data_IF_650666888601
#
_entry.id   IF_650666888601
#
_cell.length_a   1.000
_cell.length_b   1.000
_cell.length_c   1.000
_cell.angle_alpha   90.00
_cell.angle_beta   90.00
_cell.angle_gamma   90.00
#
_symmetry.space_group_name_H-M   'P 1'
#
loop_
_entity.id
_entity.type
_entity.pdbx_description
1 polymer ?
#
# COMPACT_ATOMS: atom_id res chain seq x y z
N UNK A 1 -14.92 -5.47 -9.29
CA UNK A 1 -14.05 -7.21 -8.92
C UNK A 1 -14.46 -7.76 -8.33
N UNK A 2 -15.24 -7.66 -7.24
CA UNK A 2 -15.62 -8.65 -6.74
C UNK A 2 -16.96 -9.82 -6.79
N UNK A 3 -17.75 -8.58 -7.21
CA UNK A 3 -18.53 -9.13 -7.73
C UNK A 3 -18.57 -10.07 -9.17
N UNK A 4 -17.52 -10.30 -9.51
CA UNK A 4 -17.33 -11.05 -10.98
C UNK A 4 -15.85 -11.98 -10.53
N UNK A 5 -15.83 -11.66 -9.39
CA UNK A 5 -14.73 -13.48 -8.82
C UNK A 5 -13.05 -12.65 -8.88
N UNK A 6 -13.19 -11.38 -9.81
CA UNK A 6 -11.65 -10.92 -9.32
C UNK A 6 -11.25 -9.81 -8.68
N UNK A 7 -9.79 -9.23 -8.31
CA UNK A 7 -8.99 -9.33 -7.46
C UNK A 7 -8.89 -7.31 -7.58
N UNK A 8 -9.26 -6.72 -6.80
CA UNK A 8 -9.40 -5.03 -7.13
C UNK A 8 -8.15 -4.82 -6.03
N UNK A 9 -7.08 -3.60 -5.86
CA UNK A 9 -6.29 -3.42 -5.21
C UNK A 9 -6.58 -1.80 -4.68
N UNK A 10 -6.27 -1.60 -3.32
CA UNK A 10 -6.18 -0.65 -2.89
C UNK A 10 -5.58 0.36 -3.05
N UNK A 11 -4.68 0.21 -3.69
CA UNK A 11 -3.45 1.13 -3.75
C UNK A 11 -2.65 1.87 -2.96
N UNK A 12 -2.05 2.94 -2.89
CA UNK A 12 -1.39 3.56 -2.08
C UNK A 12 -1.52 4.37 -0.70
N UNK A 13 -3.17 4.46 -0.56
CA UNK A 13 -3.43 5.94 0.09
C UNK A 13 -4.40 5.34 1.37
N UNK A 14 -4.35 3.52 1.85
CA UNK A 14 -5.22 2.86 3.06
C UNK A 14 -6.53 2.74 2.51
N UNK A 15 -7.59 2.33 3.04
CA UNK A 15 -8.73 1.67 2.80
C UNK A 15 -9.46 2.10 4.03
N UNK A 16 -10.44 2.67 3.59
CA UNK A 16 -11.84 2.96 4.85
C UNK A 16 -12.30 1.72 5.73
N UNK A 17 -12.11 1.64 7.00
CA UNK A 17 -12.57 0.40 7.68
C UNK A 17 -13.89 0.01 7.68
N UNK A 18 -14.88 0.98 7.12
CA UNK A 18 -16.18 0.84 6.85
C UNK A 18 -16.40 -0.18 5.48
N UNK A 19 -15.36 -0.52 4.71
CA UNK A 19 -16.03 -1.16 3.86
C UNK A 19 -14.85 -2.79 3.91
N UNK A 20 -14.57 -3.00 5.35
CA UNK A 20 -14.39 -4.14 5.56
C UNK A 20 -15.86 -5.17 5.54
N UNK A 21 -15.22 -6.72 5.47
CA UNK A 21 -16.67 -7.36 5.37
C UNK A 21 -17.61 -7.13 4.65
N UNK A 22 -17.55 -6.30 3.40
CA UNK A 22 -18.43 -5.54 2.42
C UNK A 22 -18.05 -6.07 0.74
N UNK A 23 -18.87 -6.00 0.28
CA UNK A 23 -18.83 -6.19 -1.60
C UNK A 23 -17.60 -5.44 -2.07
N UNK A 24 -17.45 -4.52 -1.25
CA UNK A 24 -16.81 -3.20 -1.39
C UNK A 24 -15.20 -3.00 -0.95
N UNK A 25 -14.85 -4.68 -0.52
CA UNK A 25 -13.56 -4.50 0.06
C UNK A 25 -12.52 -4.27 -1.37
N UNK A 26 -11.38 -4.29 -1.15
CA UNK A 26 -10.22 -4.60 -2.36
C UNK A 26 -9.62 -6.12 -1.35
N UNK A 27 -9.38 -6.81 -2.08
CA UNK A 27 -8.86 -8.28 -2.04
C UNK A 27 -7.27 -8.08 -1.82
N UNK A 28 -6.67 -6.96 -2.49
CA UNK A 28 -5.51 -6.90 -2.61
C UNK A 28 -5.21 -5.55 -2.09
N UNK A 29 -4.46 -5.27 -0.95
CA UNK A 29 -3.99 -4.77 0.29
C UNK A 29 -2.21 -3.79 -0.22
N UNK A 30 -2.05 -3.00 -0.32
CA UNK A 30 -0.89 -2.16 -1.00
C UNK A 30 -0.30 -1.93 0.15
N UNK A 31 1.59 -2.19 0.30
CA UNK A 31 1.75 -1.72 1.16
C UNK A 31 3.14 -1.44 0.03
N UNK A 32 3.02 0.43 0.31
CA UNK A 32 4.00 1.40 -0.28
C UNK A 32 5.01 1.94 0.61
N UNK A 33 6.22 3.06 0.40
CA UNK A 33 7.29 3.68 1.14
C UNK A 33 6.42 4.50 1.90
N UNK A 34 5.36 5.04 1.51
CA UNK A 34 4.55 6.17 2.50
C UNK A 34 4.28 5.07 3.73
N UNK A 35 4.13 4.26 3.59
CA UNK A 35 2.54 3.14 4.48
C UNK A 35 1.74 4.38 4.98
N UNK A 36 1.04 5.06 4.10
CA UNK A 36 -0.31 5.23 4.56
C UNK A 36 -1.59 4.51 4.60
N UNK A 37 -2.18 4.82 5.77
CA UNK A 37 -3.18 3.94 6.05
C UNK A 37 -2.73 2.28 6.14
N UNK A 38 -1.81 2.02 6.32
CA UNK A 38 -1.28 0.48 6.40
C UNK A 38 -1.33 0.47 8.16
N UNK A 39 -2.19 -0.18 8.47
CA UNK A 39 -2.79 -0.52 9.81
C UNK A 39 -3.36 -2.31 10.24
N UNK A 40 -2.77 -2.81 11.24
CA UNK A 40 -3.06 -4.15 11.62
C UNK A 40 -4.24 -4.62 10.48
N UNK A 41 -5.47 -3.75 11.11
CA UNK A 41 -6.88 -4.24 10.90
C UNK A 41 -7.29 -3.64 8.57
N UNK A 42 -6.45 -3.19 8.63
CA UNK A 42 -5.77 -3.14 7.13
C UNK A 42 -5.12 -3.94 6.12
N UNK A 43 -4.13 -4.86 7.02
CA UNK A 43 -3.48 -6.20 6.55
C UNK A 43 -4.13 -7.48 6.75
N UNK A 44 -5.13 -7.67 7.87
CA UNK A 44 -5.88 -8.52 8.36
C UNK A 44 -7.12 -8.96 7.42
N UNK A 45 -7.33 -7.70 6.81
CA UNK A 45 -8.76 -7.96 5.73
C UNK A 45 -7.56 -7.98 4.27
N UNK A 46 -6.84 -8.58 4.14
CA UNK A 46 -6.32 -8.65 2.65
C UNK A 46 -6.23 -10.34 2.39
N UNK A 47 -6.68 -10.38 1.27
CA UNK A 47 -6.19 -11.79 0.94
C UNK A 47 -4.86 -11.95 -0.27
N UNK A 48 -4.69 -10.76 -0.98
CA UNK A 48 -3.31 -10.61 -1.03
C UNK A 48 -2.76 -9.05 -0.37
N UNK A 49 -1.22 -9.62 0.35
CA UNK A 49 -0.48 -7.92 0.37
C UNK A 49 0.38 -8.05 -0.80
N UNK A 50 0.40 -6.48 -0.80
CA UNK A 50 1.34 -6.49 -2.49
C UNK A 50 2.44 -5.02 -1.84
N UNK A 51 3.48 -5.88 -1.63
CA UNK A 51 4.93 -4.65 -1.60
C UNK A 51 5.17 -4.12 -3.03
N UNK A 52 5.23 -2.81 -2.76
CA UNK A 52 4.92 -1.99 -4.05
C UNK A 52 6.77 -1.32 -3.82
N UNK A 53 7.42 -1.76 -4.98
CA UNK A 53 8.82 -1.93 -4.99
C UNK A 53 8.94 -0.66 -5.61
N UNK A 54 9.73 0.39 -5.09
CA UNK A 54 10.20 1.96 -6.16
C UNK A 54 10.45 1.66 -7.31
N UNK A 55 10.00 2.53 -8.27
CA UNK A 55 10.69 3.00 -9.47
C UNK A 55 12.27 3.39 -9.24
N UNK A 56 13.26 2.58 -9.94
CA UNK A 56 14.44 3.20 -10.19
C UNK A 56 14.70 4.06 -10.47
N UNK A 57 13.78 4.54 -12.01
CA UNK A 57 14.07 5.49 -13.00
C UNK A 57 13.02 6.62 -12.76
N UNK A 58 12.16 6.80 -11.57
CA UNK A 58 11.52 8.22 -11.27
C UNK A 58 12.22 8.45 -9.70
N UNK A 59 13.39 8.74 -10.10
CA UNK A 59 13.38 9.87 -8.76
C UNK A 59 12.87 11.14 -8.48
N UNK A 60 12.27 11.06 -8.92
CA UNK A 60 11.46 12.63 -8.78
C UNK A 60 9.80 12.81 -8.95
N UNK A 61 9.23 11.52 -9.03
CA UNK A 61 8.20 11.37 -8.44
C UNK A 61 7.38 10.01 -7.34
N UNK A 62 7.73 10.87 -6.57
CA UNK A 62 6.91 10.10 -5.27
C UNK A 62 5.76 10.52 -5.48
N UNK A 63 4.57 9.30 -5.35
CA UNK A 63 3.34 9.37 -5.50
C UNK A 63 2.34 10.88 -4.77
N UNK A 64 2.60 12.09 -5.47
CA UNK A 64 2.12 13.24 -4.73
C UNK A 64 0.73 13.29 -4.82
N UNK A 65 0.22 13.38 -3.92
CA UNK A 65 -1.22 13.81 -3.47
C UNK A 65 -1.37 14.99 -2.50
N UNK A 66 -1.65 15.83 -4.33
CA UNK A 66 -1.38 17.48 -4.14
C UNK A 66 -2.49 17.92 -2.81
N UNK A 67 -2.20 19.13 -2.41
CA UNK A 67 -3.20 19.35 -1.10
C UNK A 67 -4.11 19.55 -1.39
N UNK A 68 -4.76 19.86 -2.99
CA UNK A 68 -6.01 19.98 -3.26
C UNK A 68 -7.28 19.27 -3.41
N UNK A 69 -6.46 18.16 -3.47
CA UNK A 69 -6.81 16.43 -3.43
C UNK A 69 -7.49 15.97 -2.41
N UNK A 70 -6.43 16.56 -1.54
CA UNK A 70 -6.68 15.92 0.42
C UNK A 70 -7.59 16.39 0.84
N UNK A 71 -8.93 15.87 0.55
CA UNK A 71 -10.19 16.21 1.23
C UNK A 71 -10.02 15.48 2.90
N UNK A 72 -10.70 16.12 3.82
CA UNK A 72 -10.50 15.68 5.16
C UNK A 72 -10.71 14.00 5.36
N UNK A 73 -11.34 13.58 4.56
CA UNK A 73 -11.45 11.91 4.54
C UNK A 73 -10.52 11.35 4.10
N UNK A 74 -9.79 12.03 2.99
CA UNK A 74 -8.03 11.44 2.42
C UNK A 74 -6.92 11.43 3.76
N UNK A 75 -7.48 12.76 4.37
CA UNK A 75 -6.13 13.19 5.53
C UNK A 75 -6.52 11.75 6.60
N UNK A 76 -7.52 11.65 6.85
CA UNK A 76 -8.07 10.72 7.88
C UNK A 76 -7.66 9.62 7.72
N UNK A 77 -8.02 9.01 6.60
CA UNK A 77 -7.78 7.62 5.67
C UNK A 77 -5.90 7.65 5.77
N UNK A 78 -5.48 8.68 6.06
CA UNK A 78 -3.70 8.48 5.51
C UNK A 78 -3.01 8.62 7.01
N UNK A 79 -3.78 8.87 8.54
CA UNK A 79 -3.15 9.71 9.27
C UNK A 79 -2.63 10.91 9.70
N UNK A 80 -2.90 11.52 8.24
CA UNK A 80 -2.17 12.82 7.71
C UNK A 80 -2.86 14.02 8.22
N UNK A 81 -1.99 15.19 8.44
CA UNK A 81 -2.53 16.80 7.90
C UNK A 81 -3.43 16.89 7.06
N UNK A 82 -4.56 17.38 6.96
CA UNK A 82 -5.45 18.10 6.05
C UNK A 82 -4.82 19.25 5.22
N UNK A 83 -4.88 18.98 3.89
CA UNK A 83 -4.94 20.21 3.00
C UNK A 83 -3.11 20.36 3.00
N UNK A 84 -1.92 19.31 3.64
CA UNK A 84 -1.29 19.16 2.97
C UNK A 84 -0.80 18.35 1.81
N UNK A 85 0.27 18.73 1.09
CA UNK A 85 0.72 17.50 -0.34
C UNK A 85 1.76 16.36 0.62
N UNK A 86 1.15 15.44 0.43
CA UNK A 86 2.29 13.75 0.70
C UNK A 86 2.91 13.42 -0.78
N UNK A 87 3.87 13.62 0.07
CA UNK A 87 4.85 12.89 -1.05
C UNK A 87 5.72 11.52 -0.31
N UNK A 88 5.83 10.65 -0.87
CA UNK A 88 6.10 9.18 -0.36
C UNK A 88 7.77 9.03 -0.55
N UNK A 89 8.40 8.81 0.36
CA UNK A 89 9.79 8.42 0.33
C UNK A 89 10.26 7.74 -0.95
N UNK A 90 11.16 8.02 -1.66
CA UNK A 90 11.65 7.05 -2.85
C UNK A 90 11.77 5.84 -2.51
N UNK A 91 12.86 5.20 -1.51
CA UNK A 91 12.95 4.14 -1.38
C UNK A 91 11.95 3.36 0.48
N UNK A 92 11.65 2.40 0.71
CA UNK A 92 11.42 1.94 1.72
C UNK A 92 12.18 2.02 2.58
N UNK A 93 11.69 2.60 3.96
CA UNK A 93 12.96 2.81 4.70
C UNK A 93 13.09 1.24 5.61
N UNK A 94 12.70 0.58 5.35
CA UNK A 94 12.68 -0.86 6.09
C UNK A 94 12.67 -2.03 4.92
N UNK A 95 13.55 -1.40 3.42
CA UNK A 95 14.08 -2.41 2.47
C UNK A 95 15.22 -1.71 1.91
N UNK A 96 16.36 -2.15 2.11
CA UNK A 96 18.18 -2.16 1.91
C UNK A 96 18.36 -3.00 1.03
N UNK A 97 18.26 -4.03 1.49
CA UNK A 97 18.99 -5.60 1.07
C UNK A 97 17.75 -6.45 0.49
N UNK A 98 17.56 -7.54 0.05
CA UNK A 98 17.41 -8.68 -0.55
C UNK A 98 16.58 -9.03 0.92
N UNK A 99 17.25 -9.37 2.43
CA UNK A 99 17.26 -9.84 3.20
C UNK A 99 16.19 -9.10 3.97
N UNK A 100 16.06 -7.40 3.79
CA UNK A 100 15.20 -6.83 4.01
C UNK A 100 14.05 -7.31 3.96
N UNK A 101 13.86 -7.50 2.60
CA UNK A 101 12.57 -7.29 1.77
C UNK A 101 12.04 -8.83 2.17
N UNK A 102 12.88 -10.28 2.51
CA UNK A 102 12.69 -11.45 3.21
C UNK A 102 11.84 -10.96 4.85
N UNK A 103 12.63 -9.99 5.47
CA UNK A 103 12.18 -9.70 6.86
C UNK A 103 10.78 -9.13 6.84
N UNK A 104 10.83 -7.82 5.75
CA UNK A 104 9.59 -7.50 5.36
C UNK A 104 8.47 -8.67 5.09
N UNK A 105 8.36 -9.34 3.99
CA UNK A 105 7.46 -10.51 4.06
C UNK A 105 7.11 -11.14 4.97
N UNK A 106 8.40 -11.25 6.50
CA UNK A 106 8.11 -12.23 7.25
C UNK A 106 7.39 -11.83 8.31
N UNK A 107 7.64 -10.19 8.44
CA UNK A 107 6.50 -9.81 9.38
C UNK A 107 5.15 -9.51 8.73
N UNK A 108 4.97 -9.13 7.57
CA UNK A 108 3.39 -9.57 6.88
C UNK A 108 2.55 -10.40 7.12
N UNK A 109 3.32 -11.71 6.99
CA UNK A 109 2.76 -13.42 7.02
C UNK A 109 2.66 -13.22 8.46
N UNK A 110 3.40 -12.50 9.58
CA UNK A 110 3.22 -12.61 10.89
C UNK A 110 1.77 -11.96 11.18
N UNK A 111 1.26 -10.92 10.97
CA UNK A 111 -0.12 -10.01 10.77
C UNK A 111 -0.99 -10.80 10.15
N UNK A 112 -0.63 -11.22 9.28
CA UNK A 112 -1.91 -12.30 7.98
C UNK A 112 -1.04 -13.77 7.42
N UNK A 113 -1.40 -14.76 8.23
CA UNK A 113 -0.63 -15.97 8.01
C UNK A 113 -1.45 -16.10 6.64
N UNK A 114 -2.71 -16.11 6.42
CA UNK A 114 -3.29 -16.16 5.01
C UNK A 114 -3.07 -15.53 3.58
N UNK A 115 -2.96 -14.84 3.85
CA UNK A 115 -2.57 -13.55 2.59
C UNK A 115 -1.29 -14.02 1.81
N UNK A 116 -1.34 -13.77 0.88
CA UNK A 116 -0.01 -14.46 -0.23
C UNK A 116 0.78 -12.87 -0.14
N UNK A 117 1.80 -12.90 -0.44
CA UNK A 117 2.52 -11.73 -0.40
C UNK A 117 2.79 -11.58 -2.33
N UNK A 118 2.81 -10.50 -2.49
CA UNK A 118 3.12 -10.06 -3.92
C UNK A 118 4.18 -9.12 -3.92
N UNK A 119 5.28 -9.12 -4.70
CA UNK A 119 6.57 -8.16 -4.72
C UNK A 119 5.53 -7.44 -6.55
N UNK A 120 5.65 -6.16 -6.68
CA UNK A 120 5.78 -5.30 -7.62
C UNK A 120 6.98 -4.82 -7.74
N UNK A 121 7.24 -4.90 -9.57
CA UNK A 121 8.64 -5.06 -9.74
C UNK A 121 8.21 -4.12 -11.06
N UNK A 122 8.94 -3.45 -11.98
CA UNK A 122 8.97 -2.52 -13.10
C UNK A 122 10.06 -3.50 -13.58
N UNK A 123 9.99 -3.19 -15.14
CA UNK A 123 10.63 -3.95 -15.70
C UNK A 123 11.77 -2.51 -15.99
N UNK A 124 13.23 -3.25 -16.41
CA UNK A 124 14.28 -2.80 -16.55
C UNK A 124 14.72 -2.95 -18.38
N UNK A 125 14.99 -1.42 -19.30
CA UNK A 125 15.40 -2.26 -20.71
C UNK A 125 17.00 -2.81 -20.37
N UNK A 126 17.21 -4.16 -21.00
CA UNK A 126 18.55 -4.51 -20.76
C UNK A 126 19.70 -3.50 -21.30
#
# INVERSE_FOLDING_TARGET
>A
MNSIGGNSNSGEGGEDPARYGTNKVSRIKQVASGRFGVTPAYLVNADVIQIKSPRARSRAKAVSCRATKSLLTSAKLRYSVPGVTLISPPPHHDIYSIEDLAQLIFDLKQVNPKAMISVKLVSEPA
#
